data_IF_635485616240
#
_entry.id   IF_635485616240
#
_cell.length_a   1.000
_cell.length_b   1.000
_cell.length_c   1.000
_cell.angle_alpha   90.00
_cell.angle_beta   90.00
_cell.angle_gamma   90.00
#
_symmetry.space_group_name_H-M   'P 1'
#
loop_
_entity.id
_entity.type
_entity.pdbx_description
1 polymer ?
#
# COMPACT_ATOMS: atom_id res chain seq x y z
N UNK A 1 -47.70 -49.10 17.60
CA UNK A 1 -48.33 -48.34 16.62
C UNK A 1 -47.50 -47.13 15.58
N UNK A 2 -47.05 -48.35 14.56
CA UNK A 2 -46.21 -47.50 13.29
C UNK A 2 -46.47 -46.47 13.21
N UNK A 3 -45.88 -45.29 12.38
CA UNK A 3 -44.99 -45.17 11.24
C UNK A 3 -44.19 -44.41 10.59
N UNK A 4 -43.35 -44.09 10.33
CA UNK A 4 -42.33 -43.58 9.45
C UNK A 4 -41.90 -41.87 9.84
N UNK A 5 -40.78 -41.34 10.00
CA UNK A 5 -39.59 -41.69 9.02
C UNK A 5 -39.23 -40.44 7.33
N UNK A 6 -38.18 -39.52 7.98
CA UNK A 6 -37.41 -39.06 7.00
C UNK A 6 -36.23 -38.76 7.27
N UNK A 7 -35.26 -39.31 7.18
CA UNK A 7 -33.43 -39.60 7.16
C UNK A 7 -33.24 -38.14 5.89
N UNK A 8 -32.88 -36.98 6.03
CA UNK A 8 -31.79 -36.32 4.69
C UNK A 8 -30.40 -36.62 5.54
N UNK A 9 -29.96 -37.30 5.09
CA UNK A 9 -28.10 -37.15 5.03
C UNK A 9 -27.85 -36.64 4.08
N UNK A 10 -27.32 -35.42 4.25
CA UNK A 10 -26.27 -34.59 2.92
C UNK A 10 -25.14 -34.98 3.27
N UNK A 11 -24.11 -36.41 3.28
CA UNK A 11 -22.24 -36.35 2.87
C UNK A 11 -22.52 -35.46 1.87
N UNK A 12 -22.15 -34.52 1.80
CA UNK A 12 -21.24 -33.64 1.51
C UNK A 12 -19.84 -34.55 0.80
N UNK A 13 -19.98 -35.12 -0.99
CA UNK A 13 -19.36 -35.54 -1.40
C UNK A 13 -17.37 -34.88 -1.62
N UNK A 14 -16.82 -35.34 -0.54
CA UNK A 14 -15.45 -35.59 -0.96
C UNK A 14 -15.21 -36.63 -1.82
N UNK A 15 -15.12 -35.63 -2.97
CA UNK A 15 -14.65 -36.53 -4.49
C UNK A 15 -13.09 -36.55 -3.98
N UNK A 16 -12.44 -37.24 -3.18
CA UNK A 16 -10.90 -37.71 -2.82
C UNK A 16 -10.52 -39.01 -4.46
N UNK A 17 -10.51 -37.85 -5.20
CA UNK A 17 -9.71 -39.04 -6.30
C UNK A 17 -8.16 -38.88 -6.37
N UNK A 18 -7.83 -40.74 -5.93
CA UNK A 18 -6.42 -40.79 -5.28
C UNK A 18 -5.51 -40.91 -6.91
N UNK A 19 -5.00 -39.83 -6.70
CA UNK A 19 -3.41 -39.71 -7.57
C UNK A 19 -2.22 -39.52 -6.92
N UNK A 20 -1.10 -40.70 -6.92
CA UNK A 20 -0.08 -40.74 -6.12
C UNK A 20 0.29 -39.58 -6.28
N UNK A 21 1.15 -39.08 -5.34
CA UNK A 21 2.12 -38.20 -4.47
C UNK A 21 2.09 -36.45 -5.28
N UNK A 22 1.59 -36.19 -4.24
CA UNK A 22 1.70 -34.32 -4.21
C UNK A 22 0.46 -33.82 -3.48
N UNK A 23 0.41 -34.21 -2.27
CA UNK A 23 -0.69 -33.25 -1.56
C UNK A 23 -0.78 -31.20 -1.70
N UNK A 24 -1.36 -31.44 -2.62
CA UNK A 24 -1.88 -29.65 -2.57
C UNK A 24 -2.95 -29.38 -1.76
N UNK A 25 -2.87 -28.21 -0.85
CA UNK A 25 -4.04 -27.75 -0.03
C UNK A 25 -3.91 -26.06 -0.89
N UNK A 26 -5.18 -25.34 -0.42
CA UNK A 26 -5.71 -23.91 -0.64
C UNK A 26 -5.65 -23.67 0.54
N UNK A 27 -4.27 -22.40 0.94
CA UNK A 27 -4.33 -22.39 2.77
C UNK A 27 -4.65 -20.65 2.76
N UNK A 28 -5.00 -19.88 1.49
CA UNK A 28 -5.40 -18.58 1.95
C UNK A 28 -6.16 -17.72 0.56
N UNK A 29 -6.49 -16.51 0.53
CA UNK A 29 -6.14 -15.71 -0.83
C UNK A 29 -6.00 -14.41 -0.03
N UNK A 30 -6.42 -13.23 -0.83
CA UNK A 30 -5.57 -12.32 -0.28
C UNK A 30 -7.06 -11.20 -1.33
N UNK A 31 -8.41 -12.03 -1.01
CA UNK A 31 -9.87 -11.24 -0.25
C UNK A 31 -9.90 -9.87 0.47
N UNK A 32 -9.16 -10.39 1.43
CA UNK A 32 -8.96 -8.89 2.60
C UNK A 32 -8.26 -7.70 1.85
N UNK A 33 -6.88 -7.96 1.58
CA UNK A 33 -6.20 -6.87 0.82
C UNK A 33 -7.08 -6.68 -0.25
N UNK A 34 -7.86 -6.93 -1.31
CA UNK A 34 -8.60 -6.55 -2.11
C UNK A 34 -9.64 -5.72 -2.41
N UNK A 35 -10.20 -6.26 -0.72
CA UNK A 35 -11.69 -5.38 -0.25
C UNK A 35 -10.68 -3.88 0.53
N UNK A 36 -10.00 -4.10 1.22
CA UNK A 36 -9.27 -2.81 1.45
C UNK A 36 -9.01 -1.72 0.98
N UNK A 37 -8.16 -2.30 -0.55
CA UNK A 37 -7.27 -1.40 -1.26
C UNK A 37 -9.14 -0.39 -1.82
N UNK A 38 -10.01 -1.59 -2.34
CA UNK A 38 -11.33 -0.62 -2.71
C UNK A 38 -11.74 0.72 -2.13
N UNK A 39 -11.65 -0.09 -0.80
CA UNK A 39 -12.71 0.77 0.18
C UNK A 39 -11.86 2.13 0.41
N UNK A 40 -10.28 1.82 0.53
CA UNK A 40 -9.53 2.91 0.60
C UNK A 40 -8.98 3.90 -0.41
N UNK A 41 -8.96 3.44 -1.37
CA UNK A 41 -8.21 3.90 -2.77
C UNK A 41 -9.10 5.43 -2.56
N UNK A 42 -10.24 6.04 -2.81
CA UNK A 42 -10.86 6.93 -2.83
C UNK A 42 -10.09 7.97 -1.55
N UNK A 43 -9.59 7.66 -0.97
CA UNK A 43 -9.42 8.41 0.47
C UNK A 43 -7.92 8.31 0.20
N UNK A 44 -6.91 7.57 -0.19
CA UNK A 44 -5.77 7.66 -0.49
C UNK A 44 -5.53 8.70 -1.45
N UNK A 45 -6.62 8.20 -2.69
CA UNK A 45 -6.45 9.77 -3.49
C UNK A 45 -6.22 10.82 -2.78
N UNK A 46 -7.48 11.11 -2.11
CA UNK A 46 -7.96 12.85 -1.72
C UNK A 46 -6.59 13.07 -1.25
N UNK A 47 -6.34 11.77 -0.14
CA UNK A 47 -4.96 12.46 0.66
C UNK A 47 -3.97 12.92 -0.31
N UNK A 48 -3.41 11.91 -0.87
CA UNK A 48 -2.46 12.21 -2.35
C UNK A 48 -2.47 13.73 -2.92
N UNK A 49 -3.77 14.10 -3.15
CA UNK A 49 -4.05 15.44 -3.95
C UNK A 49 -4.06 16.82 -3.00
N UNK A 50 -4.60 16.24 -1.66
CA UNK A 50 -4.72 17.29 -0.94
C UNK A 50 -3.24 17.57 -0.05
N UNK A 51 -2.54 16.76 -0.40
CA UNK A 51 -0.94 16.76 0.03
C UNK A 51 -0.33 17.53 -0.91
N UNK A 52 -0.48 16.77 -2.44
CA UNK A 52 0.03 17.56 -3.28
C UNK A 52 -0.27 19.26 -3.95
N UNK A 53 -1.38 19.60 -3.24
CA UNK A 53 -1.50 20.79 -3.25
C UNK A 53 -1.58 21.59 -1.97
N UNK A 54 -1.15 21.19 -1.08
CA UNK A 54 -0.51 21.80 0.22
C UNK A 54 1.19 22.07 -0.27
N UNK A 55 1.45 21.24 -0.45
CA UNK A 55 3.04 21.41 -0.94
C UNK A 55 3.31 22.22 -2.21
N UNK A 56 2.59 22.79 -2.99
CA UNK A 56 2.67 22.84 -4.14
C UNK A 56 2.22 24.91 -3.17
N UNK A 57 1.09 25.24 -3.01
CA UNK A 57 0.80 26.07 -2.30
C UNK A 57 2.35 26.90 -1.17
N UNK A 58 2.43 25.61 0.04
CA UNK A 58 3.49 26.26 0.72
C UNK A 58 4.42 26.61 0.10
N UNK A 59 4.98 25.90 -0.87
CA UNK A 59 5.80 26.05 -1.71
C UNK A 59 6.14 27.81 -2.36
N UNK A 60 4.95 27.78 -3.34
CA UNK A 60 4.56 29.22 -3.93
C UNK A 60 4.59 30.17 -2.73
N UNK A 61 4.13 30.32 -1.33
CA UNK A 61 4.45 31.08 -0.51
C UNK A 61 5.71 31.37 -0.39
N UNK A 62 6.51 30.26 0.55
CA UNK A 62 8.07 30.64 0.57
C UNK A 62 8.42 30.99 -0.83
N UNK A 63 8.54 31.07 -1.73
CA UNK A 63 9.25 31.10 -2.77
C UNK A 63 8.61 32.73 -3.27
N UNK A 64 7.92 33.48 -2.70
CA UNK A 64 7.27 34.73 -2.30
C UNK A 64 8.03 35.60 -1.36
N UNK A 65 8.07 34.65 -0.32
CA UNK A 65 8.48 35.29 0.88
C UNK A 65 10.20 35.41 0.21
N UNK A 66 11.04 34.61 -0.28
CA UNK A 66 12.26 34.62 -0.14
C UNK A 66 12.54 35.88 -1.52
N UNK A 67 11.74 35.72 -2.52
CA UNK A 67 11.66 36.94 -3.27
C UNK A 67 11.78 38.26 -3.25
N UNK A 68 10.53 38.80 -2.45
CA UNK A 68 10.13 39.59 -2.16
C UNK A 68 9.51 39.89 -0.44
N UNK A 69 10.83 39.95 -0.04
CA UNK A 69 9.55 39.85 1.49
C UNK A 69 9.11 41.08 1.88
N UNK A 70 9.30 42.06 0.71
CA UNK A 70 8.56 43.52 1.16
C UNK A 70 6.96 43.35 0.65
N UNK A 71 6.71 42.77 -0.37
CA UNK A 71 5.07 41.40 -0.81
C UNK A 71 4.31 40.89 -0.05
N UNK A 72 5.74 40.20 1.07
CA UNK A 72 4.92 39.11 1.93
C UNK A 72 4.05 39.90 2.83
N UNK A 73 2.46 39.37 2.73
CA UNK A 73 1.31 39.89 3.55
C UNK A 73 1.42 39.31 4.86
N UNK A 74 0.40 40.00 5.69
CA UNK A 74 0.17 38.64 7.06
C UNK A 74 -1.19 37.82 6.51
N UNK A 75 -1.83 37.85 5.48
CA UNK A 75 -2.71 36.73 5.17
C UNK A 75 -1.79 35.91 4.28
N UNK A 76 -0.67 35.99 3.67
CA UNK A 76 0.34 34.86 3.05
C UNK A 76 1.21 34.37 4.10
N UNK A 77 1.42 35.27 5.42
CA UNK A 77 1.98 33.98 6.73
C UNK A 77 0.85 33.25 7.29
N UNK A 78 -0.21 33.95 7.00
CA UNK A 78 -1.27 32.79 8.02
C UNK A 78 -1.57 31.94 6.90
N UNK A 79 -1.32 31.93 6.16
CA UNK A 79 -1.62 30.61 4.55
C UNK A 79 -0.82 29.97 4.95
N UNK A 80 0.58 30.58 4.96
CA UNK A 80 1.93 29.43 4.69
C UNK A 80 1.87 28.85 5.89
N UNK A 81 1.69 29.28 7.41
CA UNK A 81 2.09 28.51 8.26
C UNK A 81 0.76 27.35 8.24
N UNK A 82 -0.80 27.41 7.76
CA UNK A 82 -1.35 26.68 7.82
C UNK A 82 -1.19 25.61 7.16
N UNK A 83 -0.56 26.02 5.76
CA UNK A 83 -0.13 25.06 4.54
C UNK A 83 1.42 24.05 5.45
N UNK A 84 2.25 24.41 6.36
CA UNK A 84 3.01 23.87 6.88
C UNK A 84 2.27 22.60 8.05
N UNK A 85 1.09 23.42 8.99
CA UNK A 85 0.93 22.75 9.53
C UNK A 85 -0.36 21.65 9.03
N UNK A 86 -1.14 22.08 8.05
CA UNK A 86 -1.51 20.31 7.19
C UNK A 86 -0.52 19.43 6.70
N UNK A 87 0.60 20.06 6.58
CA UNK A 87 1.78 18.95 5.82
C UNK A 87 2.39 18.01 7.06
N UNK A 88 2.39 18.58 8.02
CA UNK A 88 2.68 17.84 9.33
C UNK A 88 1.93 16.92 9.80
N UNK A 89 0.82 17.91 10.06
CA UNK A 89 -0.50 16.73 10.50
C UNK A 89 -0.79 15.28 9.79
N UNK A 90 -0.63 15.94 8.26
CA UNK A 90 -0.35 14.70 7.42
C UNK A 90 0.94 13.93 7.69
N UNK A 91 1.75 13.90 8.08
CA UNK A 91 3.30 13.11 8.26
C UNK A 91 2.78 13.19 9.47
N UNK A 92 1.96 12.77 10.27
CA UNK A 92 1.63 12.39 11.99
C UNK A 92 0.88 11.34 11.02
N UNK A 93 0.17 11.08 9.88
CA UNK A 93 -0.85 9.69 9.92
C UNK A 93 -0.24 8.86 9.53
N UNK A 94 0.57 8.15 10.04
CA UNK A 94 1.72 7.11 9.32
C UNK A 94 1.13 5.72 9.03
N UNK A 95 -0.29 5.54 9.41
CA UNK A 95 -0.90 4.02 9.69
C UNK A 95 -2.46 4.31 8.70
N UNK A 96 -2.74 5.13 7.68
CA UNK A 96 -3.33 5.76 7.47
C UNK A 96 -3.84 4.45 6.39
N UNK A 97 -2.85 4.17 5.72
CA UNK A 97 -2.98 3.23 4.61
C UNK A 97 -2.25 1.81 4.57
N UNK A 98 -2.21 1.97 6.12
CA UNK A 98 -1.05 0.36 6.15
C UNK A 98 0.59 1.04 5.81
N UNK A 99 1.40 -0.23 6.13
CA UNK A 99 2.66 0.01 5.64
C UNK A 99 3.30 0.32 4.74
N UNK A 100 4.43 0.95 4.11
CA UNK A 100 5.15 1.37 2.98
C UNK A 100 5.45 -0.24 2.98
N UNK A 101 5.56 -0.11 1.69
CA UNK A 101 5.81 -1.72 0.91
C UNK A 101 5.08 -3.02 0.49
N UNK A 102 4.74 -3.03 2.24
CA UNK A 102 3.90 -4.18 2.46
C UNK A 102 2.38 -4.27 2.20
N UNK A 103 1.74 -2.92 2.13
CA UNK A 103 0.74 -2.67 1.84
C UNK A 103 -0.11 -2.02 0.53
N UNK A 104 -0.95 -2.51 0.06
CA UNK A 104 -1.49 -1.69 -1.72
C UNK A 104 -1.44 -0.48 -1.97
N UNK A 105 -1.52 0.45 -0.80
CA UNK A 105 -1.91 1.91 -0.69
C UNK A 105 -0.49 2.61 0.38
N UNK A 106 0.27 2.22 0.85
CA UNK A 106 1.07 1.97 2.10
C UNK A 106 2.15 3.31 1.35
N UNK A 107 2.33 3.15 0.30
CA UNK A 107 3.53 4.66 0.09
C UNK A 107 2.48 5.54 -0.47
N UNK A 108 1.15 6.03 -0.18
CA UNK A 108 0.20 6.65 -0.30
C UNK A 108 0.34 7.89 1.50
N UNK A 109 0.59 6.84 2.74
CA UNK A 109 1.05 7.07 4.00
C UNK A 109 2.16 7.69 4.16
N UNK A 110 3.34 7.54 2.92
CA UNK A 110 4.26 8.64 3.28
C UNK A 110 4.67 9.67 3.02
N UNK A 111 3.52 10.48 1.91
CA UNK A 111 3.12 11.23 1.25
C UNK A 111 3.59 12.32 2.33
N UNK A 112 2.89 12.39 3.86
CA UNK A 112 2.65 13.39 4.36
C UNK A 112 4.40 13.73 4.91
N UNK A 113 4.91 12.65 5.53
CA UNK A 113 6.07 12.41 6.17
C UNK A 113 6.71 12.97 5.07
N UNK A 114 7.30 12.85 4.09
CA UNK A 114 8.32 13.00 2.90
C UNK A 114 7.97 14.65 2.56
N UNK A 115 6.74 14.89 2.47
CA UNK A 115 6.27 16.24 2.22
C UNK A 115 7.19 17.27 3.25
N UNK A 116 6.42 16.75 4.78
CA UNK A 116 7.19 17.77 5.92
C UNK A 116 8.81 17.64 5.84
N UNK A 117 9.63 16.36 5.41
CA UNK A 117 10.85 16.17 5.56
C UNK A 117 11.50 17.76 4.28
N UNK A 118 10.91 17.10 3.57
CA UNK A 118 11.37 18.06 2.00
C UNK A 118 11.11 19.75 2.39
N UNK A 119 10.19 20.09 3.51
CA UNK A 119 9.89 21.57 3.67
C UNK A 119 11.02 21.79 4.76
N UNK A 120 11.22 20.96 5.85
CA UNK A 120 12.10 21.14 6.85
C UNK A 120 13.63 21.19 5.84
N UNK A 121 14.35 20.34 5.78
CA UNK A 121 15.44 20.79 5.08
C UNK A 121 15.61 21.86 3.64
N UNK A 122 14.52 22.08 3.41
CA UNK A 122 14.57 23.16 1.92
C UNK A 122 14.70 24.63 3.05
N UNK A 123 14.09 24.87 4.02
CA UNK A 123 14.11 26.12 5.31
C UNK A 123 15.42 25.96 5.56
N UNK A 124 16.09 24.93 5.98
CA UNK A 124 17.11 24.78 6.69
C UNK A 124 18.48 25.03 5.44
N UNK A 125 18.51 24.98 4.23
CA UNK A 125 19.11 25.47 3.33
C UNK A 125 19.70 26.98 3.24
N UNK A 126 18.16 27.00 3.63
CA UNK A 126 18.44 28.71 3.45
C UNK A 126 20.00 29.36 4.72
N UNK A 127 19.46 28.58 5.60
CA UNK A 127 20.75 28.99 6.89
C UNK A 127 22.16 28.49 6.79
N UNK A 128 21.99 27.25 6.08
CA UNK A 128 23.07 26.15 5.86
C UNK A 128 23.38 26.03 4.39
N UNK A 129 24.27 26.65 3.84
CA UNK A 129 24.75 25.89 2.44
C UNK A 129 24.94 25.13 2.23
N UNK A 130 25.74 24.26 2.90
CA UNK A 130 26.02 22.63 2.93
C UNK A 130 25.11 21.65 3.07
N UNK A 131 23.58 22.12 3.61
CA UNK A 131 22.18 21.43 3.55
C UNK A 131 21.80 21.44 2.05
N UNK A 132 22.43 22.14 1.32
CA UNK A 132 21.41 22.10 -0.40
C UNK A 132 21.49 20.71 -0.93
N UNK A 133 22.15 19.83 -1.13
CA UNK A 133 22.25 18.49 -1.27
C UNK A 133 21.08 17.71 -0.03
N UNK A 134 21.19 18.10 0.73
CA UNK A 134 20.13 16.99 1.83
C UNK A 134 18.61 17.51 1.68
N UNK A 135 18.28 19.08 1.10
CA UNK A 135 17.05 19.68 0.95
C UNK A 135 16.72 18.86 -0.57
N UNK A 136 17.66 19.11 -1.48
CA UNK A 136 17.50 18.33 -3.07
C UNK A 136 17.00 16.50 -3.03
N UNK A 137 17.68 15.95 -1.99
CA UNK A 137 17.47 14.63 -1.87
C UNK A 137 16.48 14.64 -1.09
N UNK A 138 15.99 14.94 -0.01
CA UNK A 138 14.64 15.57 0.44
C UNK A 138 13.56 15.71 -0.48
N UNK A 139 13.35 16.50 -1.60
CA UNK A 139 12.52 16.70 -2.47
C UNK A 139 12.25 15.97 -3.47
N UNK A 140 13.51 15.03 -3.84
CA UNK A 140 13.70 13.82 -4.86
C UNK A 140 12.61 12.70 -4.08
N UNK A 141 12.96 12.57 -2.78
CA UNK A 141 12.44 11.72 -2.06
C UNK A 141 10.79 11.60 -2.09
N UNK A 142 10.22 12.94 -1.72
CA UNK A 142 9.03 13.05 -1.73
C UNK A 142 8.21 12.55 -2.84
N UNK A 143 9.08 13.29 -4.26
CA UNK A 143 8.95 13.17 -5.32
C UNK A 143 8.44 11.60 -5.97
N UNK A 144 9.78 11.07 -5.26
CA UNK A 144 9.73 9.62 -5.71
C UNK A 144 8.27 8.68 -4.54
N UNK A 145 8.45 9.35 -3.33
CA UNK A 145 6.68 8.65 -2.87
C UNK A 145 5.41 9.16 -3.65
N UNK A 146 5.35 10.22 -4.35
CA UNK A 146 4.29 10.53 -4.62
C UNK A 146 4.25 9.48 -6.05
N UNK A 147 5.13 9.51 -6.98
CA UNK A 147 5.46 8.29 -8.04
C UNK A 147 4.66 6.72 -7.49
N UNK A 148 4.91 6.28 -6.55
CA UNK A 148 5.05 5.09 -5.21
C UNK A 148 3.21 5.26 -5.33
N UNK A 149 3.00 6.02 -4.66
CA UNK A 149 1.61 6.20 -4.66
C UNK A 149 0.29 6.54 -5.29
N UNK A 150 1.35 6.68 -6.54
CA UNK A 150 0.32 6.89 -8.70
C UNK A 150 0.16 5.67 -8.74
N UNK A 151 1.34 4.93 -8.74
CA UNK A 151 1.63 3.92 -9.12
C UNK A 151 0.24 2.78 -8.37
N UNK A 152 0.51 3.13 -7.02
CA UNK A 152 -0.54 1.74 -6.45
C UNK A 152 -1.78 2.38 -6.51
N UNK A 153 -2.21 3.39 -6.50
CA UNK A 153 -3.73 3.75 -7.24
C UNK A 153 -4.25 3.37 -8.57
N UNK A 154 -3.11 3.33 -9.79
CA UNK A 154 -3.52 2.67 -10.64
C UNK A 154 -3.31 1.47 -10.98
N UNK A 155 -2.71 0.80 -9.67
CA UNK A 155 -2.51 -0.78 -9.92
C UNK A 155 -3.06 -1.34 -9.07
N UNK A 156 -4.23 -1.87 -8.62
CA UNK A 156 -5.27 -2.55 -8.05
C UNK A 156 -4.46 -4.47 -7.75
N UNK A 157 -4.64 -4.75 -6.36
CA UNK A 157 -4.34 -6.00 -6.53
C UNK A 157 -4.66 -7.07 -6.84
N UNK A 158 -4.40 -7.65 -7.52
CA UNK A 158 -5.12 -9.12 -8.61
C UNK A 158 -5.90 -10.10 -7.72
N UNK A 159 -6.55 -10.96 -8.20
CA UNK A 159 -7.12 -12.03 -7.50
C UNK A 159 -6.30 -13.18 -7.10
N UNK A 160 -5.61 -13.90 -5.83
CA UNK A 160 -4.73 -14.56 -5.69
C UNK A 160 -4.75 -15.86 -4.95
N UNK A 161 -4.64 -16.14 -4.60
CA UNK A 161 -5.19 -17.83 -3.71
C UNK A 161 -3.57 -18.31 -3.66
N UNK A 162 -3.24 -18.83 -2.04
CA UNK A 162 -1.91 -19.27 -1.76
C UNK A 162 -2.16 -21.01 -1.46
N UNK A 163 -1.14 -21.49 -2.28
CA UNK A 163 -1.32 -22.84 -1.97
C UNK A 163 0.01 -23.88 -1.70
N UNK A 164 -0.30 -24.76 -0.48
CA UNK A 164 0.78 -24.93 -0.02
C UNK A 164 0.99 -26.54 -0.95
N UNK A 165 1.94 -27.04 -0.58
CA UNK A 165 2.39 -28.39 -1.69
C UNK A 165 3.45 -28.86 -0.24
N UNK A 166 4.03 -30.18 -0.64
CA UNK A 166 5.34 -30.42 -0.19
C UNK A 166 6.17 -29.97 -0.73
N UNK A 167 7.63 -29.55 0.26
CA UNK A 167 8.60 -29.12 -0.96
C UNK A 167 9.36 -29.90 -1.73
N UNK A 168 9.45 -30.32 -2.47
CA UNK A 168 10.26 -31.08 -3.24
C UNK A 168 8.77 -31.23 -4.74
N UNK A 169 7.58 -30.94 -3.94
CA UNK A 169 6.52 -30.55 -5.57
C UNK A 169 7.06 -29.75 -6.14
N UNK A 170 6.82 -29.63 -7.85
CA UNK A 170 6.79 -29.16 -8.46
C UNK A 170 5.53 -27.70 -8.67
N UNK A 171 5.59 -26.55 -8.74
CA UNK A 171 5.17 -25.67 -9.21
C UNK A 171 3.39 -26.15 -9.34
N UNK A 172 2.34 -25.57 -8.42
CA UNK A 172 0.57 -26.48 -8.80
C UNK A 172 0.41 -25.72 -9.90
N UNK A 173 0.98 -24.90 -10.70
CA UNK A 173 0.09 -23.99 -11.80
C UNK A 173 1.24 -23.49 -12.05
N UNK A 174 1.18 -23.15 -13.48
CA UNK A 174 1.96 -22.00 -14.49
C UNK A 174 2.59 -20.75 -14.30
N UNK A 175 1.28 -19.78 -13.70
CA UNK A 175 1.41 -19.18 -12.98
C UNK A 175 1.48 -18.94 -11.30
N UNK A 176 2.28 -19.85 -10.81
CA UNK A 176 2.23 -20.12 -9.82
C UNK A 176 3.91 -19.38 -9.12
N UNK A 177 4.17 -18.64 -8.32
CA UNK A 177 5.64 -18.14 -7.91
C UNK A 177 5.62 -18.69 -6.33
N UNK A 178 6.81 -18.79 -6.02
CA UNK A 178 7.45 -19.71 -5.11
C UNK A 178 7.11 -18.47 -3.75
N UNK A 179 6.45 -18.51 -2.62
CA UNK A 179 5.99 -17.17 -1.24
C UNK A 179 6.86 -17.77 -0.40
N UNK A 180 8.36 -16.46 -0.16
CA UNK A 180 8.98 -16.42 0.72
C UNK A 180 8.95 -16.19 2.26
N UNK A 181 7.27 -15.80 2.58
CA UNK A 181 6.76 -15.94 4.08
C UNK A 181 6.22 -17.61 4.61
N UNK A 182 7.10 -18.35 4.39
CA UNK A 182 6.78 -19.96 5.40
C UNK A 182 7.50 -19.47 6.71
N UNK A 183 6.60 -19.78 8.11
CA UNK A 183 7.32 -19.66 9.26
C UNK A 183 8.28 -21.25 9.68
N UNK A 184 9.36 -20.79 10.25
CA UNK A 184 10.02 -21.78 10.69
C UNK A 184 9.78 -22.98 10.62
N UNK A 185 8.89 -23.09 11.34
CA UNK A 185 7.77 -24.55 11.73
C UNK A 185 7.54 -25.49 10.44
N UNK A 186 7.73 -24.67 8.71
CA UNK A 186 6.76 -25.65 7.93
C UNK A 186 8.15 -25.95 6.78
N UNK A 187 9.44 -26.63 7.39
CA UNK A 187 10.29 -26.46 6.39
C UNK A 187 10.30 -27.51 5.66
N UNK A 188 9.36 -28.25 5.98
CA UNK A 188 8.86 -29.85 4.32
C UNK A 188 7.94 -29.30 3.41
N UNK A 189 7.49 -28.44 3.82
CA UNK A 189 6.64 -27.27 2.80
C UNK A 189 6.71 -26.32 1.77
N UNK A 190 6.48 -25.92 0.81
CA UNK A 190 6.37 -24.90 -0.02
C UNK A 190 5.02 -24.34 0.09
N UNK A 191 5.08 -23.05 -0.01
CA UNK A 191 4.09 -21.93 -0.20
C UNK A 191 4.29 -21.54 -1.75
N UNK A 192 2.83 -21.35 -2.45
CA UNK A 192 3.27 -20.90 -3.69
C UNK A 192 1.89 -19.49 -3.63
N UNK A 193 2.11 -18.75 -4.68
CA UNK A 193 1.01 -17.56 -4.71
C UNK A 193 0.83 -18.04 -5.85
N UNK A 194 -0.41 -18.01 -6.16
CA UNK A 194 -0.97 -17.89 -8.02
C UNK A 194 -2.22 -17.09 -8.23
N UNK A 195 -1.99 -16.66 -9.50
CA UNK A 195 -3.23 -16.08 -10.02
C UNK A 195 -4.49 -16.68 -9.43
N UNK A 196 -5.67 -15.81 -9.22
CA UNK A 196 -6.89 -16.51 -9.43
C UNK A 196 -7.94 -16.35 -10.18
N UNK A 197 -7.73 -17.14 -11.71
CA UNK A 197 -8.39 -17.18 -12.67
C UNK A 197 -9.79 -17.58 -12.60
N UNK A 198 -10.46 -17.97 -11.43
CA UNK A 198 -11.82 -17.97 -11.67
C UNK A 198 -12.28 -17.55 -11.61
N UNK A 199 -11.63 -16.34 -10.95
CA UNK A 199 -12.66 -14.54 -10.92
C UNK A 199 -12.78 -14.25 -11.88
N UNK A 200 -11.95 -14.60 -12.95
CA UNK A 200 -12.29 -14.06 -15.03
C UNK A 200 -13.16 -14.48 -15.33
N UNK A 201 -14.21 -15.16 -15.05
CA UNK A 201 -15.69 -15.85 -15.42
C UNK A 201 -17.22 -15.78 -15.02
N UNK A 202 -17.17 -14.37 -14.34
CA UNK A 202 -18.00 -14.12 -13.69
C UNK A 202 -18.74 -12.67 -14.20
#
# INVERSE_FOLDING_TARGET
MLKLARTISSCLALLALSACGDSQTVVGNNAEEIRQYREQRDNAQKFRDAIVRSMNHTTELMSRFLSDPNAFTPPDAYALKSGMENIKLAGQASDLFGKPMSEPLGWCTMLGLSAGQAIEETIRSISETDRKQWAEKSIQAYQNNISDCDRQLQNPPKPQVFIQTSKSASAPRRNCEPEALLKPAEQDKMLWRCDDDSVSKS
#
